data_IF_329413650715
#
_entry.id   IF_329413650715
#
_cell.length_a   1.000
_cell.length_b   1.000
_cell.length_c   1.000
_cell.angle_alpha   90.00
_cell.angle_beta   90.00
_cell.angle_gamma   90.00
#
_symmetry.space_group_name_H-M   'P 1'
#
loop_
_entity.id
_entity.type
_entity.pdbx_description
1 polymer ?
#
# COMPACT_ATOMS: atom_id res chain seq x y z
N UNK A 1 14.06 37.11 54.72
CA UNK A 1 15.00 37.81 54.57
C UNK A 1 16.30 36.85 53.56
N UNK A 2 16.02 38.38 52.28
CA UNK A 2 16.99 37.81 50.92
C UNK A 2 16.03 37.47 49.66
N UNK A 3 15.04 38.49 49.31
CA UNK A 3 14.63 38.59 47.85
C UNK A 3 15.15 38.72 46.81
N UNK A 4 16.20 38.36 46.18
CA UNK A 4 16.90 38.80 44.98
C UNK A 4 15.64 39.43 44.13
N UNK A 5 16.15 40.79 43.71
CA UNK A 5 15.05 40.97 42.43
C UNK A 5 15.45 40.79 41.21
N UNK A 6 14.47 40.37 40.63
CA UNK A 6 14.50 39.75 39.43
C UNK A 6 15.02 41.08 38.20
N UNK A 7 16.30 40.87 37.66
CA UNK A 7 16.33 41.99 36.63
C UNK A 7 15.18 42.40 35.98
N UNK A 8 14.64 43.61 36.10
CA UNK A 8 13.36 44.07 34.56
C UNK A 8 14.29 43.80 33.03
N UNK A 9 13.90 43.11 32.34
CA UNK A 9 14.21 43.34 31.11
C UNK A 9 13.75 44.70 30.34
N UNK A 10 14.17 45.75 31.00
CA UNK A 10 13.83 46.56 29.94
C UNK A 10 14.83 47.12 28.47
N UNK A 11 14.90 46.00 28.07
CA UNK A 11 16.52 46.16 26.90
C UNK A 11 15.64 45.78 25.66
N UNK A 12 14.45 45.50 25.60
CA UNK A 12 14.17 44.61 24.22
C UNK A 12 12.59 45.25 23.49
N UNK A 13 12.46 45.88 23.28
CA UNK A 13 11.44 47.06 22.60
C UNK A 13 12.01 48.24 21.88
N UNK A 14 12.96 47.62 21.20
CA UNK A 14 13.11 48.63 20.15
C UNK A 14 12.23 49.72 19.51
N UNK A 15 11.74 50.65 19.76
CA UNK A 15 10.50 51.75 19.65
C UNK A 15 10.93 52.40 18.27
N UNK A 16 12.11 51.96 17.32
CA UNK A 16 12.19 52.40 16.33
C UNK A 16 11.07 52.31 15.00
N UNK A 17 10.32 53.62 14.53
CA UNK A 17 9.21 53.40 13.91
C UNK A 17 9.66 52.43 13.22
N UNK A 18 8.58 51.43 12.58
CA UNK A 18 8.65 50.06 11.82
C UNK A 18 8.28 51.29 10.77
N UNK A 19 9.36 51.07 10.01
CA UNK A 19 9.03 52.26 8.54
C UNK A 19 7.93 51.53 7.72
N UNK A 20 7.05 51.74 7.36
CA UNK A 20 5.83 51.44 7.26
C UNK A 20 6.40 51.44 5.17
N UNK A 21 7.36 51.36 4.77
CA UNK A 21 7.97 50.96 3.13
C UNK A 21 8.28 49.70 3.51
N UNK A 22 8.87 48.88 4.57
CA UNK A 22 9.19 47.68 4.69
C UNK A 22 7.72 46.51 4.21
N UNK A 23 6.49 47.42 4.93
CA UNK A 23 5.43 46.75 4.61
C UNK A 23 4.78 46.87 2.77
N UNK A 24 5.15 47.73 2.25
CA UNK A 24 4.57 47.61 1.07
C UNK A 24 5.48 46.91 0.36
N UNK A 25 6.75 46.88 0.60
CA UNK A 25 8.18 46.10 -0.18
C UNK A 25 7.86 44.16 -0.31
N UNK A 26 6.89 44.05 1.15
CA UNK A 26 6.39 42.64 1.39
C UNK A 26 5.10 42.39 1.00
N UNK A 27 4.11 43.51 0.95
CA UNK A 27 2.91 43.50 0.05
C UNK A 27 3.14 43.56 -1.63
N UNK A 28 4.04 44.11 -2.22
CA UNK A 28 4.12 44.25 -3.86
C UNK A 28 4.89 43.37 -3.91
N UNK A 29 5.05 41.31 -3.45
CA UNK A 29 5.34 40.45 -3.84
C UNK A 29 4.74 40.30 -5.57
N UNK A 30 5.22 40.59 -6.51
CA UNK A 30 4.54 40.08 -7.56
C UNK A 30 3.83 39.06 -7.89
N UNK A 31 2.36 39.15 -8.04
CA UNK A 31 1.79 37.51 -8.05
C UNK A 31 2.51 36.74 -9.24
N UNK A 32 3.24 37.05 -10.10
CA UNK A 32 4.35 36.46 -10.93
C UNK A 32 4.82 34.71 -9.98
N UNK A 33 5.76 35.46 -8.88
CA UNK A 33 6.34 34.78 -7.85
C UNK A 33 5.39 33.73 -7.29
N UNK A 34 3.80 33.49 -7.43
CA UNK A 34 3.15 32.47 -7.05
C UNK A 34 2.80 31.35 -8.37
N UNK A 35 3.39 31.77 -9.45
CA UNK A 35 3.62 31.04 -10.62
C UNK A 35 4.22 30.28 -10.99
N UNK A 36 3.95 29.05 -10.65
CA UNK A 36 4.46 27.55 -11.16
C UNK A 36 5.73 28.17 -12.38
N UNK A 37 6.99 27.96 -12.44
CA UNK A 37 7.70 27.95 -13.77
C UNK A 37 7.20 26.68 -14.73
N UNK A 38 7.24 26.61 -16.17
CA UNK A 38 7.02 25.80 -16.66
C UNK A 38 7.46 24.40 -16.65
N UNK A 39 8.89 24.68 -16.18
CA UNK A 39 9.62 23.05 -15.76
C UNK A 39 9.15 22.21 -14.61
N UNK A 40 8.57 22.91 -13.94
CA UNK A 40 8.17 22.64 -12.48
C UNK A 40 7.29 21.23 -12.86
N UNK A 41 6.11 22.12 -13.61
CA UNK A 41 5.14 21.59 -14.03
C UNK A 41 5.26 20.54 -14.98
N UNK A 42 6.19 20.73 -15.83
CA UNK A 42 6.90 19.20 -16.73
C UNK A 42 7.37 18.18 -15.97
N UNK A 43 8.27 18.62 -15.06
CA UNK A 43 8.87 17.62 -14.37
C UNK A 43 8.03 16.94 -13.64
N UNK A 44 6.72 17.21 -13.02
CA UNK A 44 6.10 16.76 -12.05
C UNK A 44 4.75 15.83 -13.27
N UNK A 45 4.92 16.19 -14.39
CA UNK A 45 3.84 15.32 -15.44
C UNK A 45 4.66 14.42 -15.91
N UNK A 46 5.88 14.49 -16.07
CA UNK A 46 6.55 13.30 -16.89
C UNK A 46 6.80 12.69 -15.34
N UNK A 47 7.01 12.55 -14.45
CA UNK A 47 7.62 11.85 -12.88
C UNK A 47 6.34 10.82 -12.72
N UNK A 48 5.34 11.93 -12.86
CA UNK A 48 3.92 11.50 -12.31
C UNK A 48 3.63 9.83 -13.60
N UNK A 49 3.48 10.84 -14.64
CA UNK A 49 2.74 9.90 -16.27
C UNK A 49 3.84 8.38 -16.17
N UNK A 50 5.29 8.38 -15.87
CA UNK A 50 6.51 7.41 -15.78
C UNK A 50 6.21 6.47 -14.94
N UNK A 51 5.58 6.95 -13.63
CA UNK A 51 4.81 6.45 -12.31
C UNK A 51 3.95 4.89 -12.61
N UNK A 52 2.78 6.39 -12.93
CA UNK A 52 1.40 6.09 -13.53
C UNK A 52 1.77 4.24 -14.54
N UNK A 53 2.63 4.68 -15.73
CA UNK A 53 2.59 3.31 -16.40
C UNK A 53 3.27 2.16 -16.02
N UNK A 54 4.23 2.36 -14.89
CA UNK A 54 5.05 1.37 -14.18
C UNK A 54 3.93 0.58 -13.39
N UNK A 55 3.02 1.56 -12.65
CA UNK A 55 2.16 0.66 -12.16
C UNK A 55 0.85 0.08 -12.70
N UNK A 56 0.50 0.56 -13.85
CA UNK A 56 -0.30 -0.03 -15.00
C UNK A 56 0.18 -1.44 -15.04
N UNK A 57 1.57 -1.86 -15.73
CA UNK A 57 2.50 -2.53 -16.10
C UNK A 57 2.65 -3.64 -15.14
N UNK A 58 2.88 -3.29 -13.59
CA UNK A 58 3.16 -4.10 -12.19
C UNK A 58 1.05 -4.50 -12.05
N UNK A 59 0.12 -3.91 -12.56
CA UNK A 59 -0.95 -4.48 -11.99
C UNK A 59 -1.13 -5.25 -13.20
N UNK A 60 -0.99 -5.56 -14.02
CA UNK A 60 -1.37 -6.51 -15.23
C UNK A 60 -0.10 -7.61 -14.88
N UNK A 61 0.71 -7.72 -14.50
CA UNK A 61 2.44 -8.31 -14.45
C UNK A 61 1.75 -9.29 -12.88
N UNK A 62 1.21 -8.61 -12.11
CA UNK A 62 0.46 -9.57 -10.51
C UNK A 62 -1.13 -9.36 -11.37
N UNK A 63 -1.56 -9.77 -11.37
CA UNK A 63 -3.23 -9.93 -12.08
C UNK A 63 -2.67 -11.66 -12.67
N UNK A 64 -2.01 -11.50 -13.68
CA UNK A 64 -1.89 -12.92 -14.48
C UNK A 64 -1.96 -14.12 -13.39
N UNK A 65 -0.31 -13.87 -12.75
CA UNK A 65 -0.29 -15.23 -11.59
C UNK A 65 -1.08 -15.15 -10.99
N UNK A 66 -1.38 -13.86 -10.13
CA UNK A 66 -2.54 -13.78 -9.24
C UNK A 66 -3.99 -14.90 -9.30
N UNK A 67 -4.27 -14.74 -10.79
CA UNK A 67 -5.78 -15.63 -11.99
C UNK A 67 -5.09 -16.88 -11.47
N UNK A 68 -4.35 -16.91 -12.09
CA UNK A 68 -3.52 -18.68 -12.12
C UNK A 68 -3.47 -19.77 -11.02
N UNK A 69 -2.95 -18.24 -9.89
CA UNK A 69 -2.84 -19.63 -8.58
C UNK A 69 -4.33 -19.38 -7.95
N UNK A 70 -4.88 -18.33 -8.72
CA UNK A 70 -6.25 -18.24 -7.46
C UNK A 70 -7.20 -20.07 -8.35
N UNK A 71 -7.57 -20.38 -9.61
CA UNK A 71 -7.83 -21.29 -10.20
C UNK A 71 -7.15 -22.66 -9.79
N UNK A 72 -5.91 -22.66 -9.18
CA UNK A 72 -5.15 -23.93 -8.92
C UNK A 72 -5.67 -24.10 -7.48
N UNK A 73 -6.03 -23.12 -7.26
CA UNK A 73 -6.14 -23.48 -5.71
C UNK A 73 -7.52 -23.65 -5.64
N UNK A 74 -8.37 -23.64 -6.61
CA UNK A 74 -10.08 -23.97 -6.99
C UNK A 74 -9.82 -25.53 -7.04
N UNK A 75 -9.15 -25.69 -7.94
CA UNK A 75 -8.76 -26.88 -8.53
C UNK A 75 -8.23 -28.35 -7.58
N UNK A 76 -7.15 -27.57 -6.53
CA UNK A 76 -6.53 -28.71 -5.40
C UNK A 76 -7.61 -28.58 -4.60
N UNK A 77 -8.53 -28.05 -3.97
CA UNK A 77 -9.14 -27.77 -3.28
C UNK A 77 -8.67 -26.76 -1.79
N UNK A 78 -7.87 -26.50 -2.18
CA UNK A 78 -7.44 -25.36 -1.57
C UNK A 78 -8.19 -24.60 -0.90
N UNK A 79 -9.15 -23.92 -1.66
CA UNK A 79 -10.37 -22.77 -1.23
C UNK A 79 -11.50 -23.72 -1.48
N UNK A 80 -11.81 -24.10 -0.64
CA UNK A 80 -13.30 -25.50 -0.90
C UNK A 80 -14.54 -25.12 -1.59
N UNK A 81 -15.05 -25.87 -2.51
CA UNK A 81 -16.04 -24.68 -2.91
C UNK A 81 -17.12 -26.31 -2.39
N UNK A 82 -17.19 -27.19 -2.91
CA UNK A 82 -18.44 -28.25 -2.64
C UNK A 82 -18.55 -28.12 -0.85
N UNK A 83 -17.68 -28.35 -0.01
CA UNK A 83 -17.76 -28.71 1.21
C UNK A 83 -17.68 -26.92 2.37
N UNK A 84 -17.90 -26.02 1.76
CA UNK A 84 -18.28 -24.60 1.93
C UNK A 84 -19.38 -24.37 2.44
N UNK A 85 -20.12 -23.50 3.68
CA UNK A 85 -20.85 -23.51 3.60
C UNK A 85 -21.48 -22.19 2.65
N UNK A 86 -20.37 -20.99 2.56
CA UNK A 86 -20.81 -19.99 2.25
C UNK A 86 -20.94 -20.02 0.82
N UNK A 87 -20.02 -21.36 -0.13
CA UNK A 87 -20.47 -21.57 -1.65
C UNK A 87 -21.77 -21.12 -2.13
N UNK A 88 -22.38 -21.69 -1.06
CA UNK A 88 -23.77 -21.38 -1.59
C UNK A 88 -24.16 -19.61 -2.11
N UNK A 89 -23.16 -18.57 -1.52
CA UNK A 89 -23.27 -17.21 -2.00
C UNK A 89 -22.50 -17.20 -3.44
N UNK A 90 -21.31 -18.10 -3.64
CA UNK A 90 -20.89 -17.82 -4.92
C UNK A 90 -21.84 -18.56 -6.07
N UNK A 91 -22.88 -19.53 -5.72
CA UNK A 91 -23.91 -20.18 -6.63
C UNK A 91 -24.95 -19.00 -6.97
N UNK A 92 -25.09 -17.84 -6.07
CA UNK A 92 -26.44 -16.57 -6.46
C UNK A 92 -25.42 -15.68 -6.95
N UNK A 93 -26.61 -15.27 -7.53
CA UNK A 93 -25.97 -13.60 -8.57
C UNK A 93 -25.24 -13.88 -9.15
N UNK A 94 -25.24 -14.79 -10.35
CA UNK A 94 -24.23 -14.82 -11.45
C UNK A 94 -24.29 -13.61 -12.10
N UNK A 95 -25.50 -13.21 -12.47
CA UNK A 95 -25.53 -11.82 -13.61
C UNK A 95 -24.28 -11.01 -13.19
N UNK A 96 -23.84 -10.87 -11.69
CA UNK A 96 -22.98 -9.43 -11.32
C UNK A 96 -21.72 -10.23 -11.66
N UNK A 97 -20.95 -11.44 -12.30
CA UNK A 97 -20.03 -11.30 -12.91
C UNK A 97 -19.79 -10.56 -14.13
N UNK A 98 -20.71 -9.94 -15.15
CA UNK A 98 -20.59 -9.48 -16.08
C UNK A 98 -19.78 -7.96 -15.92
N UNK A 99 -19.96 -7.50 -14.28
CA UNK A 99 -19.47 -6.34 -14.34
C UNK A 99 -17.73 -6.75 -13.96
N UNK A 100 -17.52 -7.73 -13.84
CA UNK A 100 -15.94 -7.79 -13.75
C UNK A 100 -14.96 -7.26 -14.79
N UNK A 101 -15.44 -7.36 -15.96
CA UNK A 101 -14.57 -6.55 -16.92
C UNK A 101 -14.85 -5.23 -16.93
N UNK A 102 -15.96 -4.49 -16.20
CA UNK A 102 -16.06 -3.08 -16.33
C UNK A 102 -15.04 -2.75 -15.19
N UNK A 103 -15.17 -3.46 -13.48
CA UNK A 103 -14.35 -3.39 -12.92
C UNK A 103 -12.95 -3.16 -12.85
N UNK A 104 -12.24 -4.26 -13.88
CA UNK A 104 -10.70 -4.29 -14.27
C UNK A 104 -10.50 -2.90 -15.10
N UNK A 105 -11.05 -2.47 -15.53
CA UNK A 105 -10.89 -1.75 -16.58
C UNK A 105 -10.59 0.00 -15.67
N UNK A 106 -11.97 0.14 -14.74
CA UNK A 106 -12.46 1.28 -14.23
C UNK A 106 -11.35 1.18 -12.77
N UNK A 107 -10.79 0.11 -12.52
CA UNK A 107 -9.99 0.11 -11.18
C UNK A 107 -9.19 0.15 -11.78
N UNK A 108 -8.45 -0.18 -12.94
CA UNK A 108 -6.95 -0.28 -13.25
C UNK A 108 -6.94 1.47 -13.75
N UNK A 109 -8.17 2.52 -13.96
CA UNK A 109 -7.64 3.80 -14.85
C UNK A 109 -8.19 4.11 -13.69
N UNK A 110 -8.86 4.36 -12.38
CA UNK A 110 -9.05 4.59 -11.41
C UNK A 110 -7.71 4.48 -10.70
N UNK A 111 -6.79 3.85 -10.29
CA UNK A 111 -5.30 3.46 -9.87
C UNK A 111 -4.33 3.84 -10.58
N UNK A 112 -3.96 4.26 -11.39
CA UNK A 112 -3.37 4.57 -12.72
C UNK A 112 -3.52 6.12 -12.15
N UNK A 113 -4.75 6.53 -12.29
CA UNK A 113 -4.89 8.04 -12.29
C UNK A 113 -4.69 8.64 -11.16
N UNK A 114 -5.13 8.33 -9.73
CA UNK A 114 -4.84 8.42 -8.47
C UNK A 114 -3.18 8.44 -7.83
N UNK A 115 -2.85 7.22 -8.91
CA UNK A 115 -1.16 7.15 -8.25
C UNK A 115 -0.51 8.44 -9.65
N UNK A 116 -1.06 8.57 -10.07
CA UNK A 116 -0.37 9.94 -11.59
C UNK A 116 -1.12 11.41 -10.27
N UNK A 117 -1.52 11.30 -9.86
CA UNK A 117 -1.83 12.84 -8.66
C UNK A 117 -2.09 12.73 -7.45
N UNK A 118 -1.39 11.32 -6.77
CA UNK A 118 -0.56 11.60 -6.17
C UNK A 118 0.81 11.90 -6.00
N UNK A 119 1.70 11.19 -6.75
CA UNK A 119 3.05 11.38 -7.61
C UNK A 119 3.12 12.79 -7.74
N UNK A 120 2.19 13.15 -8.79
CA UNK A 120 2.20 14.69 -9.22
C UNK A 120 1.97 15.53 -8.29
N UNK A 121 1.48 15.35 -7.52
CA UNK A 121 1.04 16.51 -5.55
C UNK A 121 2.40 16.60 -5.03
N UNK A 122 3.43 15.02 -4.67
CA UNK A 122 4.17 15.02 -4.03
C UNK A 122 5.46 15.60 -4.66
N UNK A 123 5.64 15.39 -5.85
CA UNK A 123 6.49 16.33 -6.42
C UNK A 123 6.50 17.73 -6.72
N UNK A 124 4.94 18.14 -6.97
CA UNK A 124 4.85 19.40 -7.18
C UNK A 124 5.20 20.06 -5.85
N UNK A 125 4.81 19.32 -4.58
CA UNK A 125 4.70 20.28 -3.23
C UNK A 125 6.44 20.51 -2.92
N UNK A 126 7.33 19.10 -3.76
CA UNK A 126 8.89 19.02 -3.24
C UNK A 126 9.44 20.28 -4.38
N UNK A 127 9.28 20.18 -5.27
CA UNK A 127 9.76 21.75 -6.74
C UNK A 127 9.22 22.82 -6.40
N UNK A 128 7.74 23.15 -5.92
CA UNK A 128 6.95 24.23 -6.45
C UNK A 128 7.74 24.97 -5.29
N UNK A 129 8.26 26.89 -6.07
CA UNK A 129 9.04 27.82 -4.84
C UNK A 129 8.77 28.23 -3.48
N UNK A 130 7.17 28.33 -3.19
CA UNK A 130 7.03 28.58 -2.06
C UNK A 130 6.98 27.56 -1.03
N UNK A 131 6.79 26.00 -1.61
CA UNK A 131 6.50 25.10 -0.37
C UNK A 131 8.06 24.34 0.03
N UNK A 132 8.69 24.71 -1.21
CA UNK A 132 10.26 23.89 -1.22
C UNK A 132 11.08 24.44 -0.02
N UNK A 133 10.93 25.58 0.41
CA UNK A 133 12.12 25.83 1.70
C UNK A 133 11.39 25.29 3.13
N UNK A 134 10.09 24.85 3.08
CA UNK A 134 9.55 24.52 4.15
C UNK A 134 10.23 23.01 4.05
N UNK A 135 9.85 21.78 2.85
CA UNK A 135 9.93 20.81 2.65
C UNK A 135 11.53 21.26 3.14
N UNK A 136 12.20 21.87 2.78
CA UNK A 136 14.15 21.54 2.77
C UNK A 136 13.91 21.51 4.66
N UNK A 137 13.15 22.23 5.32
CA UNK A 137 13.46 22.70 7.05
C UNK A 137 13.12 21.22 7.47
N UNK A 138 12.48 20.27 6.84
CA UNK A 138 11.93 18.82 7.22
C UNK A 138 13.54 18.15 7.51
N UNK A 139 14.63 18.45 6.47
CA UNK A 139 15.70 17.28 6.22
C UNK A 139 16.53 16.73 6.74
N UNK A 140 16.61 18.46 8.04
CA UNK A 140 17.63 18.49 9.35
C UNK A 140 16.92 17.59 10.30
N UNK A 141 15.45 17.11 10.64
CA UNK A 141 14.76 15.97 11.38
C UNK A 141 14.54 14.83 11.16
N UNK A 142 14.27 14.54 9.72
CA UNK A 142 15.05 13.05 9.21
C UNK A 142 16.44 12.95 9.66
N UNK A 143 17.38 13.48 9.42
CA UNK A 143 18.53 13.09 9.49
C UNK A 143 19.29 13.12 10.85
N UNK A 144 18.77 13.62 11.64
CA UNK A 144 18.28 13.61 13.50
C UNK A 144 17.67 12.14 13.71
N UNK A 145 16.32 12.06 13.34
CA UNK A 145 15.70 11.19 13.78
C UNK A 145 16.44 9.59 13.08
N UNK A 146 16.88 9.45 12.10
CA UNK A 146 17.97 8.38 11.39
C UNK A 146 19.36 8.02 11.91
N UNK A 147 20.21 8.87 12.78
CA UNK A 147 20.81 9.23 13.56
C UNK A 147 20.36 8.67 15.29
N UNK A 148 19.25 8.91 15.46
CA UNK A 148 18.63 8.23 16.40
C UNK A 148 18.40 7.23 16.89
N UNK A 149 17.65 6.76 15.49
CA UNK A 149 17.65 5.39 15.40
C UNK A 149 18.92 4.56 15.31
N UNK A 150 19.36 4.89 15.01
CA UNK A 150 21.19 3.97 14.34
C UNK A 150 21.81 3.75 15.82
N UNK A 151 21.70 4.70 16.71
CA UNK A 151 22.58 5.37 17.67
C UNK A 151 21.44 3.71 18.79
N UNK A 152 20.15 4.05 19.21
CA UNK A 152 19.43 3.19 19.50
C UNK A 152 19.39 1.68 19.34
N UNK A 153 20.03 1.13 17.67
CA UNK A 153 20.07 -0.03 17.58
C UNK A 153 21.01 -0.65 18.01
N UNK A 154 22.41 0.52 18.21
CA UNK A 154 23.96 -0.05 18.82
C UNK A 154 23.35 -0.08 20.25
N UNK A 155 22.84 0.28 20.94
CA UNK A 155 22.44 0.59 22.31
C UNK A 155 21.65 -0.91 22.69
N UNK A 156 20.89 -1.03 22.05
CA UNK A 156 20.23 -2.18 22.16
C UNK A 156 21.24 -3.36 21.91
N UNK A 157 21.54 -3.47 20.96
CA UNK A 157 22.17 -4.72 20.51
C UNK A 157 23.67 -4.66 21.86
N UNK A 158 24.16 -3.35 22.34
CA UNK A 158 24.91 -3.61 23.27
C UNK A 158 24.56 -4.07 24.90
N UNK A 159 23.40 -3.36 25.33
CA UNK A 159 22.80 -3.89 26.46
C UNK A 159 21.87 -4.99 26.60
N UNK A 160 21.61 -5.48 25.10
CA UNK A 160 21.42 -6.90 25.04
C UNK A 160 21.98 -8.43 25.81
N UNK A 161 23.52 -7.80 24.91
CA UNK A 161 24.42 -8.82 25.18
C UNK A 161 25.17 -8.87 26.46
N UNK A 162 24.95 -7.17 27.15
CA UNK A 162 24.88 -7.36 28.57
C UNK A 162 24.71 -7.93 29.88
N UNK A 163 22.85 -7.45 29.43
CA UNK A 163 22.08 -7.42 30.27
C UNK A 163 21.03 -9.00 30.37
N UNK A 164 21.42 -9.71 29.26
CA UNK A 164 20.34 -10.71 28.64
C UNK A 164 21.65 -12.25 28.46
N UNK A 165 20.97 -13.17 28.20
CA UNK A 165 21.58 -14.40 28.36
C UNK A 165 19.86 -14.74 27.05
N UNK A 166 19.99 -14.81 26.00
CA UNK A 166 18.76 -15.28 25.26
C UNK A 166 17.47 -14.38 26.00
N UNK A 167 16.40 -15.36 26.67
CA UNK A 167 15.65 -14.82 27.08
C UNK A 167 15.70 -14.78 28.47
N UNK A 168 16.75 -15.19 28.75
CA UNK A 168 16.91 -15.02 30.18
C UNK A 168 17.94 -13.71 30.66
N UNK A 169 17.35 -13.24 32.18
CA UNK A 169 17.72 -11.80 32.48
C UNK A 169 18.91 -11.97 33.09
N UNK A 170 20.44 -11.94 33.01
CA UNK A 170 21.61 -11.97 33.63
C UNK A 170 21.53 -10.83 34.98
N UNK A 171 21.09 -9.70 35.09
CA UNK A 171 20.72 -8.68 35.70
C UNK A 171 19.69 -8.27 35.76
N UNK A 172 18.69 -8.26 36.43
CA UNK A 172 16.93 -8.14 36.72
C UNK A 172 17.40 -6.61 37.07
N UNK A 173 18.15 -6.11 37.93
CA UNK A 173 17.89 -4.09 38.69
C UNK A 173 18.29 -3.57 37.17
N UNK A 174 19.36 -3.91 36.25
CA UNK A 174 19.87 -3.28 35.18
C UNK A 174 19.04 -3.03 33.76
N UNK A 175 18.41 -4.17 33.93
CA UNK A 175 17.94 -4.55 33.11
C UNK A 175 16.61 -3.69 33.15
N UNK A 176 15.99 -3.70 34.13
CA UNK A 176 14.58 -3.12 34.46
C UNK A 176 15.16 -1.20 34.34
N UNK A 177 15.91 -0.66 34.19
CA UNK A 177 15.94 0.41 34.49
C UNK A 177 16.48 0.96 32.93
N UNK A 178 16.95 0.03 32.25
CA UNK A 178 17.63 -0.11 30.55
C UNK A 178 15.94 -0.11 30.48
N UNK A 179 14.70 -1.32 30.73
CA UNK A 179 13.64 -1.00 30.21
C UNK A 179 12.86 0.13 29.87
N UNK A 180 12.87 0.64 31.42
CA UNK A 180 12.37 2.00 31.76
C UNK A 180 12.61 2.88 30.07
N UNK A 181 13.89 3.13 30.29
CA UNK A 181 14.92 4.13 29.21
C UNK A 181 14.30 3.94 28.31
N UNK A 182 14.70 2.89 27.51
CA UNK A 182 14.01 2.19 26.14
C UNK A 182 12.43 2.08 26.00
N UNK A 183 11.56 2.18 26.51
CA UNK A 183 10.16 2.43 26.13
C UNK A 183 10.12 3.96 26.30
N UNK A 184 10.63 4.85 27.17
CA UNK A 184 10.46 6.22 26.51
C UNK A 184 11.09 6.26 25.93
N UNK A 185 11.74 5.86 25.15
CA UNK A 185 12.15 6.16 23.42
C UNK A 185 11.13 5.57 22.48
N UNK A 186 11.19 4.24 22.70
CA UNK A 186 9.88 3.64 22.35
C UNK A 186 8.50 4.17 21.58
N UNK A 187 7.94 5.16 23.27
CA UNK A 187 6.66 6.03 22.92
C UNK A 187 7.31 7.19 21.78
N UNK A 188 8.46 7.42 21.60
CA UNK A 188 8.61 8.92 20.74
C UNK A 188 8.68 8.03 19.65
N UNK A 189 9.25 7.27 19.05
CA UNK A 189 9.21 6.68 17.70
C UNK A 189 7.75 5.88 17.36
N UNK A 190 7.03 5.52 18.44
CA UNK A 190 6.08 4.72 17.67
C UNK A 190 4.88 5.50 17.31
N UNK A 191 5.17 6.82 17.37
CA UNK A 191 4.38 8.07 16.76
C UNK A 191 4.35 8.12 15.12
N UNK A 192 6.18 8.28 15.08
CA UNK A 192 6.54 8.08 13.41
C UNK A 192 6.38 6.28 12.69
N UNK A 193 6.57 5.14 13.54
CA UNK A 193 6.25 4.20 12.94
C UNK A 193 4.57 4.34 12.02
N UNK A 194 3.40 4.66 13.48
CA UNK A 194 1.88 5.00 12.96
C UNK A 194 1.73 6.06 11.72
N UNK A 195 2.47 7.24 11.91
CA UNK A 195 2.60 8.24 10.35
C UNK A 195 3.06 7.35 9.24
N UNK A 196 3.77 6.30 9.30
CA UNK A 196 4.52 5.73 8.33
C UNK A 196 3.39 4.73 7.85
N UNK A 197 3.36 4.08 9.08
CA UNK A 197 2.37 3.04 8.42
C UNK A 197 0.87 3.62 7.73
N UNK A 198 0.54 4.70 8.17
CA UNK A 198 -0.64 5.40 7.07
C UNK A 198 -0.20 5.97 5.78
N UNK A 199 1.09 6.80 5.93
CA UNK A 199 1.59 6.94 4.27
C UNK A 199 1.70 5.70 3.58
N UNK A 200 2.04 4.67 3.71
CA UNK A 200 2.51 3.21 3.19
C UNK A 200 0.89 2.88 3.07
N UNK A 201 -0.35 2.68 3.92
CA UNK A 201 -1.53 2.30 3.21
C UNK A 201 -2.06 3.36 2.61
N UNK A 202 -1.84 4.85 2.59
CA UNK A 202 -2.32 4.93 1.30
C UNK A 202 -1.73 5.35 0.04
N UNK A 203 -0.54 4.85 0.05
CA UNK A 203 0.67 4.47 -1.52
C UNK A 203 0.35 3.02 -1.65
N UNK A 204 -0.29 2.38 -0.68
CA UNK A 204 -0.61 0.64 -1.16
C UNK A 204 -2.37 0.84 -1.18
N UNK A 205 -3.23 1.79 -1.40
CA UNK A 205 -4.51 2.27 -1.33
C UNK A 205 -4.60 2.46 -2.71
N UNK A 206 -4.15 3.10 -3.13
CA UNK A 206 -3.54 4.47 -4.60
C UNK A 206 -3.29 3.01 -5.69
N UNK A 207 -2.17 2.31 -5.21
CA UNK A 207 -1.54 1.40 -6.06
C UNK A 207 -2.49 -0.06 -5.94
N UNK A 208 -2.81 -0.34 -5.26
CA UNK A 208 -3.78 -1.51 -5.46
C UNK A 208 -5.36 -1.42 -5.51
N UNK A 209 -6.12 -0.36 -5.19
CA UNK A 209 -7.24 -0.43 -5.85
C UNK A 209 -7.94 -0.72 -7.05
N UNK A 210 -6.80 -0.88 -8.26
CA UNK A 210 -7.44 -1.51 -9.07
C UNK A 210 -7.64 -2.86 -9.05
N UNK A 211 -6.52 -3.58 -7.54
CA UNK A 211 -6.60 -4.96 -7.72
C UNK A 211 -8.33 -5.63 -7.44
N UNK A 212 -9.24 -6.07 -7.96
CA UNK A 212 -10.26 -6.49 -7.57
C UNK A 212 -10.14 -8.32 -7.21
N UNK A 213 -9.29 -9.24 -7.64
CA UNK A 213 -8.70 -10.49 -7.15
C UNK A 213 -8.29 -10.50 -5.89
N UNK A 214 -7.77 -9.35 -4.85
CA UNK A 214 -7.30 -9.49 -3.63
C UNK A 214 -8.27 -8.71 -2.79
N UNK A 215 -8.77 -9.16 -2.01
CA UNK A 215 -9.25 -8.03 -1.28
C UNK A 215 -8.29 -7.26 -0.19
N UNK A 216 -8.74 -5.47 -0.60
CA UNK A 216 -8.09 -5.05 0.21
C UNK A 216 -8.05 -4.78 1.60
N UNK A 217 -9.11 -5.16 2.09
CA UNK A 217 -9.53 -4.95 3.52
C UNK A 217 -8.92 -6.56 4.20
N UNK A 218 -8.60 -6.33 5.52
CA UNK A 218 -8.44 -7.74 6.15
C UNK A 218 -9.51 -8.20 6.45
N UNK A 219 -9.35 -9.92 6.64
CA UNK A 219 -10.72 -10.68 7.26
C UNK A 219 -11.33 -9.62 8.01
N UNK A 220 -12.76 -10.31 7.78
CA UNK A 220 -13.81 -9.48 8.54
C UNK A 220 -13.67 -7.58 8.31
N UNK A 221 -12.65 -7.05 8.38
CA UNK A 221 -13.07 -5.75 8.17
C UNK A 221 -13.54 -5.23 6.69
N UNK A 222 -14.28 -4.34 7.55
CA UNK A 222 -15.82 -3.88 6.39
C UNK A 222 -16.69 -4.05 6.40
N UNK A 223 -16.97 -5.39 6.90
CA UNK A 223 -18.44 -5.86 7.31
C UNK A 223 -19.33 -4.60 8.56
N UNK A 224 -19.99 -3.78 7.67
CA UNK A 224 -20.91 -3.09 9.07
C UNK A 224 -22.27 -3.06 8.12
N UNK A 225 -23.42 -3.53 9.21
CA UNK A 225 -24.39 -3.83 9.08
C UNK A 225 -24.82 -4.92 8.56
N UNK A 226 -23.98 -6.42 8.35
CA UNK A 226 -24.06 -7.24 7.49
C UNK A 226 -23.77 -7.16 5.92
N UNK A 227 -23.19 -5.65 5.36
CA UNK A 227 -22.82 -5.35 4.00
C UNK A 227 -20.97 -5.37 3.96
N UNK A 228 -20.70 -6.18 3.25
CA UNK A 228 -18.84 -6.08 3.13
C UNK A 228 -19.19 -4.81 2.48
N UNK A 229 -18.02 -3.91 3.02
CA UNK A 229 -18.01 -2.91 1.72
C UNK A 229 -16.83 -3.18 0.62
N UNK A 230 -16.21 -4.20 0.63
CA UNK A 230 -15.03 -4.68 -0.10
C UNK A 230 -15.57 -6.03 -0.85
N UNK A 231 -16.93 -5.89 -1.72
CA UNK A 231 -16.88 -7.63 -2.45
C UNK A 231 -16.86 -7.56 -3.73
N UNK A 232 -15.81 -7.00 -4.17
CA UNK A 232 -15.53 -7.13 -5.70
C UNK A 232 -14.45 -8.62 -5.74
N UNK A 233 -13.68 -8.84 -4.78
CA UNK A 233 -13.39 -9.85 -4.84
C UNK A 233 -14.08 -11.18 -4.69
N UNK A 234 -14.55 -11.17 -4.38
CA UNK A 234 -16.31 -12.21 -4.24
C UNK A 234 -16.52 -12.65 -5.56
N UNK A 235 -17.39 -11.49 -6.63
CA UNK A 235 -17.85 -11.41 -8.14
C UNK A 235 -16.37 -11.95 -8.64
N UNK A 236 -15.04 -11.26 -8.54
CA UNK A 236 -14.05 -11.68 -9.41
C UNK A 236 -14.06 -13.34 -8.90
N UNK A 237 -14.26 -13.92 -8.04
CA UNK A 237 -13.91 -15.42 -7.93
C UNK A 237 -15.67 -16.11 -8.35
N UNK A 238 -16.45 -15.26 -8.01
CA UNK A 238 -17.67 -16.32 -8.88
C UNK A 238 -17.54 -16.92 -10.47
N UNK A 239 -16.86 -15.11 -11.10
CA UNK A 239 -16.63 -15.18 -12.51
C UNK A 239 -15.33 -16.35 -12.64
N UNK A 240 -14.78 -16.55 -11.96
CA UNK A 240 -13.23 -17.34 -12.32
C UNK A 240 -13.97 -19.05 -12.01
N UNK A 241 -14.86 -18.95 -11.10
CA UNK A 241 -15.88 -20.45 -10.81
C UNK A 241 -16.62 -20.62 -11.66
N UNK A 242 -17.43 -20.00 -12.21
CA UNK A 242 -18.16 -19.66 -13.54
C UNK A 242 -17.73 -20.47 -14.51
N UNK A 243 -16.49 -19.45 -14.97
CA UNK A 243 -15.83 -20.36 -16.13
C UNK A 243 -14.84 -21.12 -16.16
N UNK A 244 -14.38 -22.04 -14.91
CA UNK A 244 -13.88 -23.30 -14.61
C UNK A 244 -15.21 -24.20 -14.75
N UNK A 245 -16.45 -24.06 -13.91
CA UNK A 245 -17.40 -25.07 -13.92
C UNK A 245 -17.50 -25.36 -15.73
N UNK A 246 -17.89 -24.56 -16.50
CA UNK A 246 -17.99 -24.65 -18.27
C UNK A 246 -17.06 -25.48 -18.49
N UNK A 247 -15.44 -24.89 -18.75
CA UNK A 247 -14.17 -25.06 -19.14
C UNK A 247 -13.52 -25.74 -18.08
N UNK A 248 -13.90 -27.40 -17.64
CA UNK A 248 -12.67 -27.92 -16.42
C UNK A 248 -11.74 -28.75 -17.67
N UNK A 249 -10.65 -28.52 -17.68
CA UNK A 249 -9.79 -28.84 -18.80
C UNK A 249 -10.02 -30.27 -18.33
N UNK A 250 -9.85 -31.31 -17.04
CA UNK A 250 -9.96 -32.33 -16.98
C UNK A 250 -11.38 -33.11 -17.67
N UNK A 251 -12.38 -32.16 -17.28
CA UNK A 251 -13.65 -32.92 -17.83
C UNK A 251 -13.46 -32.99 -19.41
N UNK A 252 -13.05 -31.54 -19.92
CA UNK A 252 -12.97 -31.83 -21.35
C UNK A 252 -12.05 -32.65 -21.82
N UNK A 253 -10.76 -32.80 -21.43
CA UNK A 253 -10.05 -33.78 -21.88
C UNK A 253 -10.52 -35.60 -21.67
N UNK A 254 -11.25 -35.76 -20.32
CA UNK A 254 -12.09 -37.08 -20.32
C UNK A 254 -13.34 -37.42 -21.54
N UNK A 255 -14.23 -36.32 -21.46
CA UNK A 255 -14.28 -35.92 -23.08
C UNK A 255 -14.16 -36.09 -24.32
N UNK A 256 -13.65 -35.60 -24.62
CA UNK A 256 -12.55 -35.88 -26.09
C UNK A 256 -11.90 -37.34 -25.85
N UNK A 257 -11.53 -37.76 -24.72
CA UNK A 257 -10.67 -39.40 -25.02
C UNK A 257 -12.22 -40.50 -24.72
N UNK A 258 -13.80 -39.81 -24.45
CA UNK A 258 -14.66 -40.94 -24.49
C UNK A 258 -15.31 -40.46 -25.97
N UNK A 259 -15.16 -39.63 -26.74
CA UNK A 259 -15.48 -39.47 -28.12
C UNK A 259 -14.25 -40.18 -29.35
N UNK A 260 -13.58 -40.27 -28.69
CA UNK A 260 -12.58 -40.59 -29.27
C UNK A 260 -12.41 -42.08 -29.43
N UNK A 261 -12.73 -42.75 -28.25
CA UNK A 261 -13.22 -43.94 -27.66
C UNK A 261 -14.31 -44.68 -28.45
N UNK A 262 -15.02 -44.12 -28.64
CA UNK A 262 -16.60 -44.20 -29.74
C UNK A 262 -16.32 -43.98 -30.71
N UNK A 263 -15.86 -42.94 -31.46
CA UNK A 263 -15.02 -43.35 -32.93
C UNK A 263 -14.31 -44.08 -33.51
N UNK A 264 -13.18 -44.44 -32.73
CA UNK A 264 -12.18 -45.79 -33.08
C UNK A 264 -12.46 -47.34 -32.76
N UNK A 265 -13.81 -46.98 -31.67
CA UNK A 265 -14.16 -48.37 -31.17
C UNK A 265 -12.93 -49.32 -30.46
N UNK A 266 -12.65 -50.43 -31.00
CA UNK A 266 -11.50 -51.47 -30.33
C UNK A 266 -10.44 -51.13 -30.82
N UNK A 267 -9.96 -49.54 -31.88
CA UNK A 267 -8.92 -49.45 -32.07
C UNK A 267 -8.17 -48.56 -31.17
N UNK A 268 -8.94 -48.34 -29.98
CA UNK A 268 -8.96 -46.80 -29.66
C UNK A 268 -7.55 -47.41 -28.62
N UNK A 269 -7.71 -48.87 -28.33
CA UNK A 269 -6.76 -49.44 -27.28
C UNK A 269 -5.11 -49.78 -27.90
N UNK A 270 -5.18 -49.31 -29.35
CA UNK A 270 -4.08 -49.40 -30.21
C UNK A 270 -3.14 -48.47 -30.08
N UNK A 271 -3.37 -47.66 -31.19
CA UNK A 271 -2.59 -46.70 -31.95
C UNK A 271 -3.09 -45.58 -32.10
N UNK A 272 -4.55 -45.37 -32.07
CA UNK A 272 -5.20 -44.18 -32.08
C UNK A 272 -5.65 -43.77 -30.19
N UNK A 273 -5.33 -44.34 -29.12
CA UNK A 273 -5.18 -44.13 -27.95
C UNK A 273 -4.36 -43.52 -27.51
N UNK A 274 -3.09 -44.00 -28.52
CA UNK A 274 -1.55 -43.78 -27.77
C UNK A 274 -1.36 -42.87 -28.62
N UNK A 275 -1.48 -41.75 -29.93
CA UNK A 275 -1.63 -40.67 -30.62
C UNK A 275 -2.09 -39.70 -29.35
N UNK A 276 -3.60 -39.99 -28.92
CA UNK A 276 -3.73 -38.96 -27.84
C UNK A 276 -3.00 -38.71 -26.86
N UNK A 277 -2.58 -39.72 -26.06
CA UNK A 277 -1.80 -39.78 -24.84
C UNK A 277 -0.85 -38.89 -25.45
#
# INVERSE_FOLDING_TARGET
>A
PGCESIPLVEGIIDTRPIELTQAEEIGGGSFENFIPKKWMVMLCAVVSLITGCLVAISLFANYIPSTITTIMKFRCGVIPSLRDPNFIKYRKTLESVTYVIGLMAWGAASSISLTVFVVAGGVFFLVYQVTRPIVFSFVPIVIGLTVTIVFKSILITVLGRVNYAAFYRKRPWLANICGVGLECWHLGLSSGYMLSRAIKLVVSATMYIGRIDQPFLGEGAGVIGGTNLDNFPSIYRQGLLSADAHRHPYIERLGLLYLLKIRHGSKFGTTAGSIWR
#
